data_IF_431335641320
#
_entry.id   IF_431335641320
#
_cell.length_a   1.000
_cell.length_b   1.000
_cell.length_c   1.000
_cell.angle_alpha   90.00
_cell.angle_beta   90.00
_cell.angle_gamma   90.00
#
_symmetry.space_group_name_H-M   'P 1'
#
loop_
_entity.id
_entity.type
_entity.pdbx_description
1 polymer ?
#
# COMPACT_ATOMS: atom_id res chain seq x y z
N UNK A 1 8.20 19.99 -0.88
CA UNK A 1 9.50 20.02 -0.62
C UNK A 1 9.25 18.42 0.76
N UNK A 2 8.52 18.98 1.53
CA UNK A 2 8.55 17.85 2.91
C UNK A 2 7.44 16.59 2.54
N UNK A 3 6.52 16.93 1.66
CA UNK A 3 5.34 16.19 1.22
C UNK A 3 5.65 15.55 0.31
N UNK A 4 6.46 15.63 -0.34
CA UNK A 4 7.27 14.96 -1.89
C UNK A 4 8.09 14.26 -1.04
N UNK A 5 8.73 14.07 -0.28
CA UNK A 5 10.00 12.78 0.56
C UNK A 5 8.70 11.83 1.01
N UNK A 6 7.70 12.53 1.66
CA UNK A 6 7.06 11.13 2.40
C UNK A 6 6.28 10.72 0.81
N UNK A 7 5.77 10.88 0.21
CA UNK A 7 5.40 10.77 -0.91
C UNK A 7 5.96 9.49 -1.59
N UNK A 8 7.38 9.66 -1.64
CA UNK A 8 8.31 9.11 -2.41
C UNK A 8 8.11 7.76 -1.19
N UNK A 9 8.41 7.97 -0.09
CA UNK A 9 8.44 6.67 1.06
C UNK A 9 6.98 5.94 0.98
N UNK A 10 6.15 6.55 0.61
CA UNK A 10 4.53 5.95 0.97
C UNK A 10 4.60 5.25 -0.73
N UNK A 11 5.33 5.55 -1.82
CA UNK A 11 4.95 5.01 -2.83
C UNK A 11 5.92 3.83 -2.77
N UNK A 12 7.20 3.78 -2.07
CA UNK A 12 7.95 2.07 -1.80
C UNK A 12 7.42 1.26 -0.80
N UNK A 13 6.63 1.69 0.16
CA UNK A 13 5.90 1.06 1.02
C UNK A 13 4.25 0.73 0.50
N UNK A 14 3.92 1.51 -0.32
CA UNK A 14 2.67 1.00 -1.32
C UNK A 14 3.39 -0.67 -2.32
N UNK A 15 4.61 -0.72 -2.95
CA UNK A 15 5.00 -1.93 -3.75
C UNK A 15 5.34 -2.87 -2.87
N UNK A 16 5.74 -2.59 -1.44
CA UNK A 16 6.20 -3.52 -0.45
C UNK A 16 4.86 -4.23 0.01
N UNK A 17 3.71 -3.14 0.40
CA UNK A 17 2.76 -4.17 0.13
C UNK A 17 2.03 -4.93 -0.66
N UNK A 18 1.55 -4.39 -1.74
CA UNK A 18 1.88 -5.24 -3.30
C UNK A 18 1.93 -6.68 -3.22
N UNK A 19 3.61 -6.69 -3.21
CA UNK A 19 4.35 -7.91 -3.24
C UNK A 19 4.41 -8.63 -2.29
N UNK A 20 4.11 -8.32 -1.01
CA UNK A 20 3.71 -8.91 0.34
C UNK A 20 1.83 -9.77 -0.05
N UNK A 21 1.48 -8.66 -0.50
CA UNK A 21 -0.26 -9.21 -0.93
C UNK A 21 -0.02 -10.59 -2.06
N UNK A 22 1.09 -10.46 -2.81
CA UNK A 22 0.98 -11.51 -3.91
C UNK A 22 1.35 -12.80 -3.47
N UNK A 23 2.93 -12.66 -2.12
CA UNK A 23 2.99 -13.78 -1.70
C UNK A 23 2.17 -14.62 -1.16
N UNK A 24 1.30 -13.37 -0.02
CA UNK A 24 0.27 -14.26 0.77
C UNK A 24 -1.09 -15.09 -0.56
N UNK A 25 -1.06 -14.33 -1.32
CA UNK A 25 -2.19 -14.32 -2.48
C UNK A 25 -1.88 -16.50 -2.86
N UNK A 26 -0.68 -16.64 -3.28
CA UNK A 26 0.17 -17.41 -3.59
C UNK A 26 -0.07 -19.05 -2.66
N UNK A 27 0.35 -18.33 -0.94
CA UNK A 27 0.32 -19.37 -0.21
C UNK A 27 -1.29 -19.10 -0.01
N UNK A 28 -2.47 -18.83 -0.16
CA UNK A 28 -3.69 -19.24 -0.39
C UNK A 28 -4.52 -19.62 -1.16
N UNK A 29 -3.51 -19.78 -2.37
CA UNK A 29 -4.05 -20.84 -3.30
C UNK A 29 -3.60 -22.05 -3.51
N UNK A 30 -2.88 -22.17 -2.10
CA UNK A 30 -2.45 -23.88 -1.98
C UNK A 30 -3.31 -24.08 -1.04
N UNK A 31 -4.57 -23.86 -0.62
CA UNK A 31 -5.57 -24.18 0.46
C UNK A 31 -5.44 -23.36 1.48
N UNK A 32 -4.65 -22.16 2.14
CA UNK A 32 -4.34 -21.71 3.41
C UNK A 32 -5.38 -20.68 3.86
N UNK A 33 -6.61 -21.18 4.26
CA UNK A 33 -7.06 -19.96 4.63
C UNK A 33 -6.86 -19.11 5.54
N UNK A 34 -5.78 -19.22 6.53
CA UNK A 34 -5.38 -17.91 6.75
C UNK A 34 -4.77 -16.66 6.05
N UNK A 35 -4.01 -17.18 5.48
CA UNK A 35 -3.14 -16.47 4.27
C UNK A 35 -4.10 -15.67 3.15
N UNK A 36 -5.17 -16.12 3.20
CA UNK A 36 -6.59 -15.23 2.38
C UNK A 36 -6.73 -14.08 3.20
N UNK A 37 -7.52 -14.15 4.46
CA UNK A 37 -7.24 -13.19 5.78
C UNK A 37 -6.01 -12.35 5.64
N UNK A 38 -5.09 -12.92 5.59
CA UNK A 38 -4.32 -11.90 5.98
C UNK A 38 -3.60 -11.26 4.78
N UNK A 39 -3.79 -12.12 3.66
CA UNK A 39 -4.03 -10.98 2.13
C UNK A 39 -4.88 -9.76 1.88
N UNK A 40 -6.62 -10.21 2.77
CA UNK A 40 -7.22 -8.94 2.29
C UNK A 40 -6.88 -7.93 3.27
N UNK A 41 -6.01 -8.05 4.88
CA UNK A 41 -5.38 -7.03 5.48
C UNK A 41 -4.38 -6.12 4.76
N UNK A 42 -3.39 -6.84 4.31
CA UNK A 42 -2.58 -6.21 3.17
C UNK A 42 -3.17 -4.96 2.43
N UNK A 43 -3.96 -6.23 1.54
CA UNK A 43 -4.52 -4.85 0.59
C UNK A 43 -5.56 -3.40 1.65
N UNK A 44 -5.91 -4.37 2.42
CA UNK A 44 -7.00 -2.73 3.11
C UNK A 44 -5.36 -1.76 3.97
N UNK A 45 -4.32 -2.38 4.28
CA UNK A 45 -3.29 -0.79 4.50
C UNK A 45 -2.67 -0.49 3.08
N UNK A 46 -2.54 -1.41 2.11
CA UNK A 46 -1.88 -0.82 0.93
C UNK A 46 -2.92 0.26 0.00
N UNK A 47 -4.45 0.37 0.43
CA UNK A 47 -5.48 1.12 -0.38
C UNK A 47 -5.18 2.12 0.63
N UNK A 48 -5.21 2.25 1.85
CA UNK A 48 -4.88 3.33 2.96
C UNK A 48 -3.43 4.12 2.42
N UNK A 49 -2.32 3.67 1.54
CA UNK A 49 -1.19 4.09 1.50
C UNK A 49 -1.77 4.79 0.06
N UNK A 50 -2.25 4.78 -0.66
CA UNK A 50 -2.64 4.94 -2.06
C UNK A 50 -3.72 6.10 -1.76
N UNK A 51 -4.30 6.13 -0.52
CA UNK A 51 -5.26 7.60 -0.39
C UNK A 51 -4.31 8.32 0.09
N UNK A 52 -3.30 8.53 1.20
CA UNK A 52 -2.65 8.58 1.94
C UNK A 52 -1.59 9.41 0.77
N UNK A 53 -1.21 8.84 -0.29
CA UNK A 53 -0.71 9.71 -1.17
C UNK A 53 -0.97 10.50 -2.03
N UNK A 54 -2.00 10.60 -2.57
CA UNK A 54 -3.25 11.06 -2.88
C UNK A 54 -4.09 12.23 -2.53
N UNK A 55 -3.64 12.32 -0.84
CA UNK A 55 -4.15 13.54 -0.58
C UNK A 55 -2.87 14.24 -0.16
N UNK A 56 -1.38 14.12 0.01
CA UNK A 56 -0.19 14.96 0.24
C UNK A 56 0.23 15.30 -1.58
N UNK A 57 -0.17 14.25 -2.61
CA UNK A 57 0.28 15.35 -3.75
C UNK A 57 -0.99 16.15 -4.22
N UNK A 58 -2.10 16.17 -3.89
CA UNK A 58 -3.09 17.19 -3.68
C UNK A 58 -2.55 18.44 -2.86
N UNK A 59 -2.23 17.89 -1.36
CA UNK A 59 -1.84 19.44 -0.67
C UNK A 59 -0.62 19.83 -1.14
N UNK A 60 0.40 19.00 -2.09
CA UNK A 60 0.91 19.87 -2.69
C UNK A 60 1.21 20.45 -4.23
N UNK A 61 0.08 20.51 -4.77
CA UNK A 61 -0.59 21.23 -5.65
C UNK A 61 -1.14 22.60 -5.38
N UNK A 62 -1.59 22.21 -3.73
CA UNK A 62 -2.17 23.47 -3.30
C UNK A 62 -1.11 24.64 -3.04
N UNK A 63 -0.25 24.42 -2.74
CA UNK A 63 0.98 24.61 -2.00
C UNK A 63 1.82 26.08 -3.03
N UNK A 64 2.15 25.11 -4.18
CA UNK A 64 2.83 25.31 -5.52
C UNK A 64 1.80 26.73 -6.19
#
# INVERSE_FOLDING_TARGET
MDTELIVEKLRVIEEDLRDLAYDKLRVAAKGDSNAARDEKRVLQARRAIEKAIRALDDLGDDLD
#
